data_IF_612168183957
#
_entry.id   IF_612168183957
#
_cell.length_a   1.000
_cell.length_b   1.000
_cell.length_c   1.000
_cell.angle_alpha   90.00
_cell.angle_beta   90.00
_cell.angle_gamma   90.00
#
_symmetry.space_group_name_H-M   'P 1'
#
loop_
_entity.id
_entity.type
_entity.pdbx_description
1 polymer ?
#
# COMPACT_ATOMS: atom_id res chain seq x y z
N UNK A 1 6.09 14.75 17.27
CA UNK A 1 6.29 13.48 17.16
C UNK A 1 6.16 13.03 15.72
N UNK A 2 6.45 12.95 15.74
CA UNK A 2 7.10 12.29 13.51
C UNK A 2 5.60 11.50 13.00
N UNK A 3 4.92 12.44 12.14
CA UNK A 3 4.23 11.63 11.49
C UNK A 3 4.28 9.79 11.05
N UNK A 4 3.68 9.44 11.25
CA UNK A 4 3.80 7.61 10.35
C UNK A 4 2.70 8.12 9.03
N UNK A 5 3.50 7.30 7.96
CA UNK A 5 3.08 7.15 6.67
C UNK A 5 3.54 6.31 6.34
N UNK A 6 2.05 4.95 5.83
CA UNK A 6 2.19 4.06 5.39
C UNK A 6 2.20 4.41 4.27
N UNK A 7 2.84 3.17 3.56
CA UNK A 7 3.18 3.07 1.82
C UNK A 7 2.84 2.08 1.12
N UNK A 8 1.70 1.72 0.11
CA UNK A 8 2.00 0.75 -0.94
C UNK A 8 2.49 1.27 -1.58
N UNK A 9 3.63 0.96 -1.98
CA UNK A 9 4.59 1.08 -3.77
C UNK A 9 3.95 1.02 -4.71
N UNK A 10 4.40 1.40 -5.75
CA UNK A 10 4.28 0.71 -7.05
C UNK A 10 4.95 -0.37 -7.62
N UNK A 11 6.35 -0.18 -7.20
CA UNK A 11 6.63 -1.68 -7.32
C UNK A 11 8.15 -1.78 -6.27
N UNK A 12 8.73 -2.85 -6.40
CA UNK A 12 9.83 -2.88 -5.13
C UNK A 12 11.44 -2.00 -5.68
N UNK A 13 11.36 -1.31 -6.71
CA UNK A 13 12.75 -0.47 -6.96
C UNK A 13 12.55 0.35 -5.69
N UNK A 14 14.16 0.38 -5.84
CA UNK A 14 14.18 1.74 -4.47
C UNK A 14 14.07 3.35 -5.41
N UNK A 15 13.59 3.60 -6.55
CA UNK A 15 13.18 5.16 -6.53
C UNK A 15 11.20 5.27 -5.61
N UNK A 16 11.16 3.43 -5.53
CA UNK A 16 9.68 3.75 -5.03
C UNK A 16 9.39 3.32 -3.57
N UNK A 17 10.98 2.98 -3.02
CA UNK A 17 10.61 2.93 -1.68
C UNK A 17 11.83 3.35 -0.99
N UNK A 18 12.67 3.63 -1.45
CA UNK A 18 14.02 4.29 -0.83
C UNK A 18 13.79 5.91 -0.91
N UNK A 19 13.70 6.38 -1.98
CA UNK A 19 13.79 7.61 -2.22
C UNK A 19 12.36 8.63 -1.22
N UNK A 20 11.14 7.55 -1.66
CA UNK A 20 10.01 8.40 -0.78
C UNK A 20 10.31 8.56 0.58
N UNK A 21 11.20 7.33 1.28
CA UNK A 21 11.44 7.51 2.69
C UNK A 21 12.50 8.34 3.09
N UNK A 22 13.41 9.12 2.00
CA UNK A 22 14.35 10.05 1.86
C UNK A 22 13.76 11.61 1.76
N UNK A 23 12.85 11.44 0.99
CA UNK A 23 11.52 12.71 0.89
C UNK A 23 10.55 12.81 2.42
N UNK A 24 10.29 12.15 2.36
CA UNK A 24 9.97 12.02 3.91
C UNK A 24 11.11 12.63 5.15
N UNK A 25 11.80 11.76 5.01
CA UNK A 25 12.86 12.13 6.20
C UNK A 25 13.14 13.90 6.27
N UNK A 26 13.66 14.25 5.09
CA UNK A 26 13.62 15.76 4.92
C UNK A 26 12.51 17.06 5.36
N UNK A 27 10.82 16.18 5.55
CA UNK A 27 9.68 16.49 5.57
C UNK A 27 9.58 16.43 7.22
N UNK A 28 10.47 15.64 8.40
CA UNK A 28 10.23 15.70 9.24
C UNK A 28 9.23 14.40 9.45
N UNK A 29 8.97 13.22 8.84
CA UNK A 29 8.14 12.06 8.80
C UNK A 29 8.89 10.99 8.08
N UNK A 30 8.52 10.03 8.34
CA UNK A 30 8.78 8.63 8.25
C UNK A 30 7.83 7.42 7.34
N UNK A 31 8.38 7.00 7.12
CA UNK A 31 7.21 5.85 5.87
C UNK A 31 7.35 4.45 6.55
N UNK A 32 6.69 3.57 6.69
CA UNK A 32 6.58 2.15 6.84
C UNK A 32 6.13 1.66 5.22
N UNK A 33 7.25 0.61 5.15
CA UNK A 33 6.88 -0.43 3.74
C UNK A 33 6.75 -1.53 4.11
N UNK A 34 6.40 -2.36 3.20
CA UNK A 34 5.96 -3.94 3.46
C UNK A 34 6.79 -4.10 2.97
N UNK A 35 7.10 -5.55 3.95
CA UNK A 35 8.29 -6.64 3.80
C UNK A 35 8.15 -6.88 2.12
N UNK A 36 9.61 -7.35 1.96
CA UNK A 36 9.53 -7.68 0.43
C UNK A 36 9.14 -8.96 0.13
N UNK A 37 8.74 -10.04 0.52
CA UNK A 37 7.66 -10.81 0.35
C UNK A 37 5.97 -10.53 0.11
N UNK A 38 5.91 -9.06 0.37
CA UNK A 38 4.69 -8.30 0.10
C UNK A 38 5.07 -7.70 -0.92
N UNK A 39 6.03 -7.62 -2.04
CA UNK A 39 6.02 -6.66 -3.10
C UNK A 39 6.22 -7.43 -4.35
N UNK A 40 5.60 -6.93 -5.30
CA UNK A 40 5.95 -7.37 -6.58
C UNK A 40 7.37 -7.98 -6.85
N UNK A 41 7.40 -8.80 -7.77
CA UNK A 41 8.59 -8.95 -8.28
C UNK A 41 8.32 -9.46 -9.43
N UNK A 42 8.33 -8.09 -10.60
CA UNK A 42 8.57 -7.92 -12.15
C UNK A 42 7.21 -8.19 -12.66
N UNK A 43 6.91 -9.26 -12.99
CA UNK A 43 5.43 -10.17 -13.61
C UNK A 43 4.57 -10.87 -12.36
N UNK A 44 5.52 -11.57 -11.87
CA UNK A 44 5.19 -11.97 -10.28
C UNK A 44 3.80 -10.95 -9.58
N UNK A 45 2.76 -11.04 -9.30
CA UNK A 45 2.17 -10.07 -8.23
C UNK A 45 2.76 -10.91 -6.87
N UNK A 46 2.31 -9.68 -5.84
CA UNK A 46 2.74 -9.68 -4.30
C UNK A 46 2.15 -10.36 -3.93
N UNK A 47 1.97 -11.35 -2.66
CA UNK A 47 1.43 -11.62 -1.54
C UNK A 47 0.10 -10.77 -1.45
N UNK A 48 -1.05 -10.99 -2.25
CA UNK A 48 -1.56 -10.13 -1.83
C UNK A 48 -2.36 -9.94 -0.04
N UNK A 49 -2.65 -11.66 0.29
CA UNK A 49 -3.07 -11.58 1.72
C UNK A 49 -2.54 -10.77 2.77
N UNK A 50 -0.72 -11.18 2.53
CA UNK A 50 0.08 -10.76 3.39
C UNK A 50 0.16 -9.37 3.15
N UNK A 51 0.33 -8.69 2.09
CA UNK A 51 0.28 -7.05 1.60
C UNK A 51 -0.72 -6.76 2.29
N UNK A 52 -2.22 -7.12 2.30
CA UNK A 52 -3.52 -6.64 3.24
C UNK A 52 -3.19 -6.88 4.95
N UNK A 53 -2.94 -8.36 5.16
CA UNK A 53 -2.12 -7.95 6.54
C UNK A 53 -1.71 -6.72 6.95
N UNK A 54 0.21 -6.66 6.24
CA UNK A 54 0.62 -6.07 6.70
C UNK A 54 0.01 -4.40 6.94
N UNK A 55 -0.84 -3.86 5.51
CA UNK A 55 -1.30 -2.71 5.34
C UNK A 55 -2.01 -2.66 6.77
N UNK A 56 -2.94 -3.28 7.04
CA UNK A 56 -3.96 -3.59 8.40
C UNK A 56 -3.16 -3.20 9.85
N UNK A 57 -2.29 -3.93 10.34
CA UNK A 57 -1.46 -3.78 11.53
C UNK A 57 -0.81 -2.18 11.01
N UNK A 58 -0.20 -1.77 10.27
CA UNK A 58 0.40 -0.81 10.02
C UNK A 58 -0.52 0.21 10.14
N UNK A 59 -1.41 0.20 9.59
CA UNK A 59 -2.64 1.26 9.51
C UNK A 59 -3.09 1.60 11.19
N UNK A 60 -3.26 0.69 11.91
CA UNK A 60 -4.39 0.59 13.47
C UNK A 60 -2.86 0.48 13.97
N UNK A 61 -1.95 0.35 14.03
CA UNK A 61 -0.86 0.55 15.15
C UNK A 61 -0.37 2.19 15.73
N UNK A 62 -1.01 3.21 14.70
CA UNK A 62 -0.71 4.35 14.63
C UNK A 62 -1.55 5.25 14.78
N UNK A 63 -2.03 5.83 15.56
CA UNK A 63 -3.02 6.86 16.24
C UNK A 63 -2.17 8.50 14.65
N UNK A 64 -3.51 8.39 13.99
CA UNK A 64 -3.20 9.60 13.43
C UNK A 64 -1.88 9.57 11.56
N UNK A 65 -1.40 8.15 11.48
CA UNK A 65 -1.60 7.35 10.20
C UNK A 65 -1.99 8.28 9.16
N UNK A 66 -1.11 8.50 8.09
CA UNK A 66 -1.79 8.32 6.65
C UNK A 66 -1.37 7.25 5.91
N UNK A 67 -2.02 6.82 4.91
CA UNK A 67 -1.73 5.96 3.74
C UNK A 67 -1.68 6.60 2.56
N UNK A 68 -0.28 6.30 1.90
CA UNK A 68 -0.15 6.52 0.62
C UNK A 68 -0.44 5.29 -0.16
N UNK A 69 -1.65 4.80 -1.37
CA UNK A 69 -1.61 3.56 -1.57
C UNK A 69 -1.38 3.38 -3.25
N UNK A 70 -0.59 2.77 -3.83
CA UNK A 70 -0.63 2.71 -5.15
C UNK A 70 -1.89 1.25 -5.08
N UNK A 71 -3.25 1.45 -5.81
CA UNK A 71 -4.21 0.48 -5.86
C UNK A 71 -3.77 -0.59 -6.90
N UNK A 72 -3.26 -0.64 -8.36
CA UNK A 72 -2.81 -1.97 -9.08
C UNK A 72 -1.92 -2.88 -7.89
N UNK A 73 -0.91 -2.27 -7.00
CA UNK A 73 -0.53 -3.07 -6.20
C UNK A 73 -1.05 -3.80 -4.98
N UNK A 74 -2.12 -3.10 -4.46
CA UNK A 74 -3.10 -3.81 -3.42
C UNK A 74 -3.95 -4.25 -4.22
N UNK A 75 -4.61 -4.28 -5.31
CA UNK A 75 -5.59 -5.12 -5.70
C UNK A 75 -4.92 -6.35 -7.07
N UNK A 76 -3.91 -5.93 -7.38
CA UNK A 76 -3.61 -6.97 -7.95
C UNK A 76 -1.78 -7.55 -8.03
N UNK A 77 -1.06 -6.87 -7.13
CA UNK A 77 0.01 -7.19 -6.81
C UNK A 77 1.03 -6.70 -7.19
N UNK A 78 0.72 -5.78 -8.49
CA UNK A 78 1.92 -4.91 -9.14
C UNK A 78 1.37 -4.29 -10.35
N UNK A 79 1.73 -2.83 -11.13
CA UNK A 79 1.61 -2.52 -12.38
C UNK A 79 1.13 -3.35 -12.97
N UNK A 80 2.32 -4.28 -13.56
CA UNK A 80 2.49 -5.34 -14.55
C UNK A 80 1.01 -6.62 -14.36
N UNK A 81 1.05 -7.33 -13.08
CA UNK A 81 0.33 -7.93 -12.59
C UNK A 81 -0.84 -7.74 -13.07
N UNK A 82 -1.67 -5.56 -12.88
CA UNK A 82 -2.67 -5.01 -12.92
C UNK A 82 -2.61 -5.50 -14.16
N UNK A 83 -2.11 -5.55 -15.30
CA UNK A 83 -2.44 -5.68 -17.16
C UNK A 83 -2.69 -6.87 -17.28
N UNK A 84 -2.25 -8.10 -16.60
CA UNK A 84 -1.63 -9.41 -17.13
C UNK A 84 -2.86 -10.19 -16.45
N UNK A 85 -3.64 -9.91 -15.61
CA UNK A 85 -4.27 -10.20 -14.75
C UNK A 85 -5.85 -11.12 -15.44
N UNK A 86 -6.31 -12.22 -14.75
CA UNK A 86 -7.65 -12.73 -15.37
C UNK A 86 -8.66 -12.80 -14.03
N UNK A 87 -8.16 -11.56 -13.21
CA UNK A 87 -8.73 -11.91 -11.70
C UNK A 87 -10.19 -10.55 -12.40
N UNK A 88 -11.40 -10.81 -11.60
CA UNK A 88 -13.18 -10.58 -11.89
C UNK A 88 -12.91 -8.86 -11.23
N UNK A 89 -13.78 -8.16 -11.57
CA UNK A 89 -14.39 -7.31 -11.07
C UNK A 89 -14.82 -7.38 -9.81
N UNK A 90 -15.36 -8.15 -9.09
CA UNK A 90 -15.62 -8.74 -8.16
C UNK A 90 -14.22 -9.14 -7.34
N UNK A 91 -13.11 -9.54 -7.66
CA UNK A 91 -12.45 -10.72 -6.88
C UNK A 91 -11.46 -8.97 -6.66
N UNK A 92 -11.30 -7.66 -7.74
CA UNK A 92 -10.61 -6.64 -7.45
C UNK A 92 -11.54 -5.82 -6.16
N UNK A 93 -12.74 -5.70 -6.75
CA UNK A 93 -13.53 -4.77 -5.40
C UNK A 93 -13.35 -5.68 -3.77
N UNK A 94 -13.31 -6.59 -3.97
CA UNK A 94 -13.07 -7.42 -2.59
C UNK A 94 -11.86 -7.06 -2.07
N UNK A 95 -10.96 -6.83 -2.57
CA UNK A 95 -9.26 -6.56 -2.25
C UNK A 95 -9.56 -5.13 -2.25
N UNK A 96 -10.04 -4.45 -2.45
CA UNK A 96 -10.54 -2.93 -2.42
C UNK A 96 -11.03 -2.34 -1.19
N UNK A 97 -12.17 -3.42 -0.47
CA UNK A 97 -12.28 -3.16 0.32
C UNK A 97 -12.32 -3.25 2.00
N UNK A 98 -10.65 -3.37 1.80
CA UNK A 98 -9.80 -3.36 3.06
C UNK A 98 -9.61 -1.95 3.12
N UNK A 99 -9.44 -0.25 1.54
CA UNK A 99 -10.10 0.58 2.34
C UNK A 99 -10.75 0.96 3.19
N UNK A 100 -12.10 0.91 2.42
CA UNK A 100 -13.38 0.94 3.54
C UNK A 100 -13.41 0.46 4.43
N UNK A 101 -13.07 -0.82 4.91
CA UNK A 101 -12.50 -1.24 6.28
C UNK A 101 -11.54 -0.32 7.33
N UNK A 102 -10.61 -0.32 7.06
CA UNK A 102 -9.80 0.91 7.42
C UNK A 102 -10.22 2.14 8.01
N UNK A 103 -10.88 2.80 6.60
CA UNK A 103 -11.57 4.07 6.93
C UNK A 103 -12.69 4.03 7.92
N UNK A 104 -13.38 2.67 8.11
CA UNK A 104 -14.96 2.62 8.79
C UNK A 104 -14.08 2.74 10.66
N UNK A 105 -12.71 2.06 11.06
CA UNK A 105 -12.55 1.65 12.27
C UNK A 105 -11.77 2.80 12.41
N UNK A 106 -11.26 3.81 11.73
CA UNK A 106 -10.86 4.91 11.69
C UNK A 106 -11.26 5.98 10.67
N UNK A 107 -12.35 6.95 10.82
CA UNK A 107 -12.79 7.98 10.25
C UNK A 107 -11.61 9.06 10.11
N UNK A 108 -10.81 9.23 10.81
CA UNK A 108 -9.62 10.30 10.89
C UNK A 108 -8.57 9.62 9.91
N UNK A 109 -8.55 8.43 9.79
CA UNK A 109 -7.17 8.19 8.98
C UNK A 109 -7.49 8.76 7.46
N UNK A 110 -6.33 9.30 6.71
CA UNK A 110 -5.80 9.78 5.93
C UNK A 110 -5.47 8.94 4.37
N UNK A 111 -6.31 8.52 3.69
CA UNK A 111 -5.96 7.57 2.17
C UNK A 111 -5.64 8.58 1.14
N UNK A 112 -4.41 8.35 0.46
CA UNK A 112 -4.39 9.25 -0.66
C UNK A 112 -3.44 7.76 -1.98
N UNK A 113 -4.82 7.42 -2.42
CA UNK A 113 -4.99 6.41 -3.60
C UNK A 113 -4.41 6.43 -4.96
N UNK A 114 -3.65 6.61 -5.39
CA UNK A 114 -3.11 6.20 -7.11
C UNK A 114 -3.62 4.65 -7.74
N UNK A 115 -3.71 5.18 -9.08
CA UNK A 115 -3.76 3.96 -10.00
C UNK A 115 -2.64 4.71 -11.10
N UNK A 116 -1.70 3.63 -11.72
CA UNK A 116 -1.18 4.00 -13.21
C UNK A 116 -1.49 3.42 -14.30
#
# INVERSE_FOLDING_TARGET
TEMPIVVIPLDERPVNTQIPALVASIGGASISLPPTAALPRFRTPADLDELAGWVREQSQDHEGASLVACIDTLVFGGIIPARITDDSVSQALGRLDLLRTLKAGDPGLRIIATSL
#
